data_IF_360037820809
#
_entry.id   IF_360037820809
#
_cell.length_a   1.000
_cell.length_b   1.000
_cell.length_c   1.000
_cell.angle_alpha   90.00
_cell.angle_beta   90.00
_cell.angle_gamma   90.00
#
_symmetry.space_group_name_H-M   'P 1'
#
loop_
_entity.id
_entity.type
_entity.pdbx_description
1 polymer ?
#
# COMPACT_ATOMS: atom_id res chain seq x y z
N UNK A 1 -14.77 8.56 60.59
CA UNK A 1 -15.04 8.74 61.83
C UNK A 1 -16.16 9.08 62.34
N UNK A 2 -17.67 8.67 62.93
CA UNK A 2 -18.31 9.80 63.25
C UNK A 2 -18.55 10.08 64.52
N UNK A 3 -18.58 11.51 64.59
CA UNK A 3 -18.12 12.24 66.03
C UNK A 3 -19.18 12.10 66.51
N UNK A 4 -18.57 11.41 67.96
CA UNK A 4 -19.83 11.01 68.95
C UNK A 4 -20.49 11.89 69.38
N UNK A 5 -21.68 12.61 69.69
CA UNK A 5 -21.98 13.79 70.01
C UNK A 5 -22.36 13.42 71.33
N UNK A 6 -21.99 14.12 72.42
CA UNK A 6 -22.03 14.36 73.63
C UNK A 6 -23.34 14.92 74.49
N UNK A 7 -23.82 14.94 75.34
CA UNK A 7 -25.17 15.53 75.78
C UNK A 7 -24.71 16.96 76.24
N UNK A 8 -25.41 17.61 76.03
CA UNK A 8 -25.47 18.71 75.94
C UNK A 8 -26.29 19.77 77.09
N UNK A 9 -26.62 18.41 77.83
CA UNK A 9 -27.33 19.10 79.31
C UNK A 9 -26.68 19.37 80.40
N UNK A 10 -26.94 20.98 80.75
CA UNK A 10 -26.17 21.55 81.74
C UNK A 10 -26.48 20.68 83.22
N UNK A 11 -25.33 20.58 84.01
CA UNK A 11 -25.54 19.83 85.26
C UNK A 11 -25.02 21.13 86.46
N UNK A 12 -24.24 21.41 85.89
CA UNK A 12 -23.38 23.12 86.09
C UNK A 12 -23.36 24.34 85.67
N UNK A 13 -23.21 25.28 85.85
CA UNK A 13 -23.49 26.45 84.64
C UNK A 13 -21.98 26.43 83.96
N UNK A 14 -20.86 25.67 84.40
CA UNK A 14 -20.24 25.38 83.22
C UNK A 14 -19.53 24.22 82.86
N UNK A 15 -20.41 22.96 83.31
CA UNK A 15 -20.22 21.56 82.73
C UNK A 15 -21.73 20.95 82.37
N UNK A 16 -21.29 20.49 81.29
CA UNK A 16 -22.53 19.89 80.70
C UNK A 16 -22.38 18.42 80.78
N UNK A 17 -23.49 17.45 81.02
CA UNK A 17 -23.56 16.04 80.93
C UNK A 17 -22.21 15.52 80.88
N UNK A 18 -22.28 15.26 78.99
CA UNK A 18 -20.91 14.91 78.35
C UNK A 18 -21.01 13.52 77.94
N UNK A 19 -22.30 12.62 78.62
CA UNK A 19 -22.41 11.63 78.07
C UNK A 19 -22.89 11.27 76.95
N UNK A 20 -22.35 9.81 76.48
CA UNK A 20 -22.71 10.07 74.72
C UNK A 20 -23.82 9.55 74.40
N UNK A 21 -24.25 10.38 73.33
CA UNK A 21 -25.90 10.12 72.86
C UNK A 21 -25.61 9.21 71.79
N UNK A 22 -26.42 7.89 72.08
CA UNK A 22 -26.91 6.97 71.34
C UNK A 22 -27.37 7.20 70.02
N UNK A 23 -26.58 7.31 68.86
CA UNK A 23 -27.32 8.16 67.89
C UNK A 23 -28.96 6.48 67.28
N UNK A 24 -29.67 6.71 67.08
CA UNK A 24 -30.91 5.71 66.47
C UNK A 24 -30.27 5.94 64.64
N UNK A 25 -30.51 4.72 64.23
CA UNK A 25 -30.58 4.66 63.01
C UNK A 25 -31.50 4.13 62.31
N UNK A 26 -32.23 5.05 61.47
CA UNK A 26 -33.78 4.85 61.13
C UNK A 26 -34.21 6.57 61.12
N UNK A 27 -35.41 6.52 60.05
CA UNK A 27 -35.42 7.57 59.23
C UNK A 27 -36.27 8.65 60.49
N UNK A 28 -36.20 9.94 61.07
CA UNK A 28 -36.46 10.68 62.10
C UNK A 28 -35.85 11.21 63.06
N UNK A 29 -36.03 12.39 63.36
CA UNK A 29 -35.14 13.37 63.62
C UNK A 29 -33.36 12.67 65.14
N UNK A 30 -32.51 12.90 64.65
CA UNK A 30 -31.81 12.12 65.57
C UNK A 30 -31.50 13.19 66.98
N UNK A 31 -31.40 11.88 68.19
CA UNK A 31 -31.56 12.38 69.53
C UNK A 31 -30.48 13.25 69.79
N UNK A 32 -30.54 14.08 71.02
CA UNK A 32 -29.73 15.68 70.93
C UNK A 32 -29.23 15.08 72.44
N UNK A 33 -29.92 14.43 73.43
CA UNK A 33 -29.29 14.05 74.62
C UNK A 33 -29.52 12.49 75.16
N UNK A 34 -28.83 12.31 76.08
CA UNK A 34 -28.43 10.50 76.52
C UNK A 34 -29.87 9.84 76.80
N UNK A 35 -29.34 8.85 77.17
CA UNK A 35 -30.80 7.84 77.51
C UNK A 35 -31.77 8.35 79.09
N UNK A 36 -30.71 8.97 79.65
CA UNK A 36 -31.11 9.57 81.31
C UNK A 36 -32.60 10.45 80.59
N UNK A 37 -33.51 10.24 81.27
CA UNK A 37 -35.25 10.24 81.51
C UNK A 37 -34.74 12.11 81.73
N UNK A 38 -34.05 12.66 82.77
CA UNK A 38 -34.26 13.87 82.85
C UNK A 38 -33.77 14.97 81.92
N UNK A 39 -32.56 14.30 81.01
CA UNK A 39 -32.03 15.08 80.23
C UNK A 39 -32.94 15.26 78.46
N UNK A 40 -33.52 16.33 79.00
CA UNK A 40 -34.39 16.16 77.69
C UNK A 40 -34.83 17.74 77.49
N UNK A 41 -35.49 18.46 76.50
CA UNK A 41 -35.18 19.80 75.83
C UNK A 41 -35.87 20.82 76.72
N UNK A 42 -37.29 20.05 77.72
CA UNK A 42 -37.88 20.85 78.59
C UNK A 42 -36.48 20.87 79.73
N UNK A 43 -36.39 19.93 80.13
CA UNK A 43 -36.06 19.79 81.30
C UNK A 43 -34.50 20.61 81.17
N UNK A 44 -34.03 20.88 80.09
CA UNK A 44 -32.67 21.95 79.33
C UNK A 44 -32.99 23.12 79.99
N UNK A 45 -34.41 23.81 79.20
CA UNK A 45 -34.85 24.88 79.33
C UNK A 45 -34.95 25.53 81.12
N UNK A 46 -35.51 24.65 81.62
CA UNK A 46 -36.05 24.88 82.92
C UNK A 46 -34.18 24.99 83.73
N UNK A 47 -33.48 24.32 83.51
CA UNK A 47 -32.01 24.28 83.96
C UNK A 47 -31.20 25.82 83.65
N UNK A 48 -31.01 26.06 82.36
CA UNK A 48 -31.14 27.37 81.92
C UNK A 48 -31.81 28.72 82.51
N UNK A 49 -33.26 28.18 82.58
CA UNK A 49 -33.92 29.47 83.77
C UNK A 49 -33.24 29.62 84.62
N UNK A 50 -33.32 28.48 85.31
CA UNK A 50 -32.73 28.20 86.85
C UNK A 50 -31.68 29.04 87.14
N UNK A 51 -30.52 28.72 85.87
CA UNK A 51 -29.37 29.64 85.76
C UNK A 51 -29.19 30.99 86.01
N UNK A 52 -29.82 31.44 84.81
CA UNK A 52 -30.25 32.38 84.25
C UNK A 52 -30.69 33.59 85.33
N UNK A 53 -31.93 32.52 86.24
CA UNK A 53 -32.24 33.13 87.19
C UNK A 53 -31.18 33.46 88.65
N UNK A 54 -30.44 32.53 89.19
CA UNK A 54 -29.22 32.70 89.80
C UNK A 54 -28.42 33.60 88.88
N UNK A 55 -27.74 33.27 88.40
CA UNK A 55 -27.00 34.42 87.59
C UNK A 55 -27.51 36.14 87.54
N UNK A 56 -28.60 36.09 87.62
CA UNK A 56 -29.32 37.44 87.92
C UNK A 56 -29.50 37.98 89.39
N UNK A 57 -29.91 36.92 90.25
CA UNK A 57 -29.88 37.18 91.36
C UNK A 57 -28.62 36.85 92.79
N UNK A 58 -27.74 36.55 91.70
CA UNK A 58 -26.09 36.62 92.31
C UNK A 58 -25.39 37.65 92.62
N UNK A 59 -25.62 38.80 91.64
CA UNK A 59 -25.13 40.49 91.95
C UNK A 59 -26.09 41.44 92.55
N UNK A 60 -26.26 41.14 93.59
CA UNK A 60 -27.45 41.99 94.20
C UNK A 60 -27.02 42.34 95.79
N UNK A 61 -25.74 42.67 96.01
CA UNK A 61 -24.85 43.28 96.96
C UNK A 61 -24.76 44.72 97.24
N UNK A 62 -25.32 45.46 97.01
CA UNK A 62 -25.01 47.12 98.26
C UNK A 62 -24.57 48.02 96.99
N UNK A 63 -25.05 48.14 95.91
CA UNK A 63 -24.65 49.52 95.01
C UNK A 63 -25.73 50.94 95.45
N UNK A 64 -25.01 51.68 95.46
CA UNK A 64 -25.83 52.98 95.74
C UNK A 64 -26.49 53.08 94.26
N UNK A 65 -27.96 53.56 94.69
CA UNK A 65 -28.73 53.72 93.19
C UNK A 65 -28.15 54.93 92.83
N UNK A 66 -27.63 55.49 93.33
CA UNK A 66 -26.98 56.89 92.37
C UNK A 66 -25.41 56.59 91.76
N UNK A 67 -24.46 55.87 92.20
CA UNK A 67 -23.26 54.96 91.68
C UNK A 67 -23.26 54.21 90.75
N UNK A 68 -24.55 53.18 90.42
CA UNK A 68 -24.73 52.57 89.26
C UNK A 68 -25.15 53.23 87.88
N UNK A 69 -26.13 54.33 88.33
CA UNK A 69 -26.81 55.33 87.30
C UNK A 69 -26.33 55.75 86.89
N UNK A 70 -24.97 56.64 87.81
CA UNK A 70 -23.65 57.23 87.16
C UNK A 70 -22.94 56.25 85.89
N UNK A 71 -22.24 55.04 86.51
CA UNK A 71 -21.87 54.43 85.67
C UNK A 71 -22.13 53.75 84.25
N UNK A 72 -23.61 53.45 84.42
CA UNK A 72 -24.42 53.20 83.26
C UNK A 72 -24.47 54.29 82.40
N UNK A 73 -24.76 55.88 83.41
CA UNK A 73 -24.62 56.98 82.21
C UNK A 73 -22.99 57.03 81.55
N UNK A 74 -21.84 56.69 82.28
CA UNK A 74 -20.76 56.63 81.75
C UNK A 74 -20.60 55.55 80.74
N UNK A 75 -21.02 54.73 81.18
CA UNK A 75 -21.02 53.44 79.81
C UNK A 75 -21.88 53.88 78.48
N UNK A 76 -23.10 54.28 78.67
CA UNK A 76 -23.58 55.34 77.31
C UNK A 76 -23.06 56.19 76.71
N UNK A 77 -21.95 56.84 77.74
CA UNK A 77 -21.45 57.91 77.44
C UNK A 77 -20.27 57.82 76.04
N UNK A 78 -19.71 56.79 76.57
CA UNK A 78 -18.40 55.86 76.24
C UNK A 78 -18.56 55.33 74.96
N UNK A 79 -19.79 54.72 75.32
CA UNK A 79 -20.84 53.93 73.65
C UNK A 79 -20.64 54.81 72.80
N UNK A 80 -21.39 56.20 72.85
CA UNK A 80 -21.54 57.18 72.10
C UNK A 80 -20.40 57.83 71.89
N UNK A 81 -19.36 57.97 72.35
CA UNK A 81 -18.06 58.75 71.99
C UNK A 81 -16.95 57.46 70.62
N UNK A 82 -17.35 56.24 70.92
CA UNK A 82 -17.10 55.15 70.26
C UNK A 82 -17.74 55.21 68.70
N UNK A 83 -19.21 55.39 68.91
CA UNK A 83 -20.06 55.81 67.63
C UNK A 83 -19.97 57.00 66.53
N UNK A 84 -19.25 57.71 67.53
CA UNK A 84 -18.74 58.60 67.17
C UNK A 84 -17.61 59.15 66.51
N UNK A 85 -16.47 58.53 67.25
CA UNK A 85 -15.31 58.09 66.56
C UNK A 85 -15.41 57.31 65.28
N UNK A 86 -16.21 56.09 65.27
CA UNK A 86 -16.60 55.26 63.99
C UNK A 86 -17.06 55.74 62.77
N UNK A 87 -18.34 57.16 63.25
CA UNK A 87 -18.68 57.58 61.82
C UNK A 87 -18.26 59.09 61.34
N UNK A 88 -16.98 59.70 62.55
CA UNK A 88 -16.55 60.28 61.54
C UNK A 88 -15.28 59.51 61.17
N UNK A 89 -14.78 58.23 61.39
CA UNK A 89 -13.73 57.48 60.07
C UNK A 89 -14.45 57.63 59.23
N UNK A 90 -15.53 56.40 58.88
CA UNK A 90 -16.40 56.39 57.39
C UNK A 90 -16.94 57.87 56.87
N UNK A 91 -16.99 59.02 58.12
CA UNK A 91 -17.04 60.19 56.84
C UNK A 91 -15.95 60.74 56.62
N UNK A 92 -14.69 60.45 56.63
CA UNK A 92 -13.39 60.97 56.45
C UNK A 92 -12.99 59.84 55.13
N UNK A 93 -13.10 58.49 55.24
CA UNK A 93 -13.13 57.57 54.23
C UNK A 93 -14.21 57.74 52.84
N UNK A 94 -15.23 58.45 53.28
CA UNK A 94 -16.20 58.46 52.17
C UNK A 94 -15.44 60.19 51.48
N UNK A 95 -15.00 60.73 52.60
CA UNK A 95 -14.54 62.40 51.53
C UNK A 95 -13.62 62.63 51.00
N UNK A 96 -12.60 61.05 50.99
CA UNK A 96 -11.46 60.61 50.37
C UNK A 96 -12.50 59.57 49.01
N UNK A 97 -12.88 58.91 49.25
CA UNK A 97 -13.44 58.41 47.90
C UNK A 97 -14.48 59.34 47.06
N UNK A 98 -15.19 60.59 47.47
CA UNK A 98 -15.46 61.54 47.12
C UNK A 98 -14.51 62.58 45.93
N UNK A 99 -13.33 62.69 46.93
CA UNK A 99 -12.31 63.61 46.15
C UNK A 99 -11.92 62.41 45.54
N UNK A 100 -11.37 61.38 45.49
CA UNK A 100 -10.67 60.10 44.35
C UNK A 100 -11.97 60.45 43.34
N UNK A 101 -13.19 60.21 43.27
CA UNK A 101 -14.65 60.25 42.11
C UNK A 101 -14.90 61.72 41.56
N UNK A 102 -14.27 62.83 42.29
CA UNK A 102 -14.72 64.06 42.18
C UNK A 102 -13.05 64.68 41.44
N UNK A 103 -11.99 64.11 41.07
CA UNK A 103 -10.45 64.47 40.75
C UNK A 103 -10.72 63.58 38.61
N UNK A 104 -11.07 65.25 38.48
CA UNK A 104 -11.47 65.11 36.86
C UNK A 104 -10.35 64.97 36.02
N UNK A 105 -9.68 65.25 37.03
CA UNK A 105 -7.37 65.01 36.10
C UNK A 105 -7.50 63.61 35.97
N UNK A 106 -7.30 62.78 37.28
CA UNK A 106 -6.93 61.57 37.61
C UNK A 106 -8.09 60.48 36.00
N UNK A 107 -9.46 61.28 36.22
CA UNK A 107 -10.25 60.77 35.19
C UNK A 107 -9.82 60.60 33.71
N UNK A 108 -9.85 61.79 33.61
CA UNK A 108 -8.99 62.31 32.27
C UNK A 108 -7.88 61.51 32.01
N UNK A 109 -6.97 61.00 33.02
CA UNK A 109 -5.44 60.26 32.75
C UNK A 109 -5.75 58.78 32.78
N UNK A 110 -6.82 58.23 33.40
CA UNK A 110 -7.03 56.76 33.09
C UNK A 110 -7.74 56.76 31.83
N UNK A 111 -8.50 58.04 31.55
CA UNK A 111 -9.43 57.71 30.30
C UNK A 111 -8.31 57.94 28.74
N UNK A 112 -7.55 58.57 28.97
CA UNK A 112 -6.24 58.33 28.24
C UNK A 112 -5.53 57.54 27.72
N UNK A 113 -5.23 56.77 29.44
CA UNK A 113 -4.52 55.28 29.60
C UNK A 113 -5.21 54.17 28.33
N UNK A 114 -7.11 54.14 28.70
CA UNK A 114 -7.70 53.23 28.23
C UNK A 114 -7.82 53.43 26.25
N UNK A 115 -8.04 54.45 26.55
CA UNK A 115 -8.25 55.23 24.82
C UNK A 115 -6.76 54.52 24.04
N UNK A 116 -5.40 54.76 24.88
CA UNK A 116 -4.47 54.37 23.81
C UNK A 116 -4.30 52.81 24.30
N UNK A 117 -4.54 52.08 25.19
CA UNK A 117 -4.65 50.39 24.66
C UNK A 117 -5.09 50.03 24.17
N UNK A 118 -6.70 50.86 23.79
CA UNK A 118 -7.69 50.41 22.97
C UNK A 118 -7.19 50.80 21.70
N UNK A 119 -6.89 51.76 21.10
CA UNK A 119 -5.57 52.20 20.19
C UNK A 119 -5.07 51.14 19.42
N UNK A 120 -3.92 50.85 20.41
CA UNK A 120 -2.76 50.04 20.37
C UNK A 120 -3.23 48.38 20.08
N UNK A 121 -4.81 48.03 21.10
CA UNK A 121 -5.24 46.86 20.17
C UNK A 121 -5.52 46.72 19.24
N UNK A 122 -6.53 47.78 18.49
CA UNK A 122 -7.23 47.83 17.25
C UNK A 122 -5.98 47.91 16.37
N UNK A 123 -4.68 48.18 16.44
CA UNK A 123 -3.96 48.54 15.72
C UNK A 123 -3.11 47.28 15.36
N UNK A 124 -2.68 46.30 16.42
CA UNK A 124 -2.46 44.98 16.84
C UNK A 124 -3.61 43.93 16.05
N UNK A 125 -4.71 44.22 15.91
CA UNK A 125 -5.98 43.27 15.30
C UNK A 125 -5.52 43.82 13.77
N UNK A 126 -5.32 45.20 13.28
CA UNK A 126 -5.52 45.27 11.70
C UNK A 126 -4.10 44.73 11.82
N UNK A 127 -3.11 44.87 11.69
CA UNK A 127 -2.22 44.44 11.50
C UNK A 127 -2.35 42.64 11.00
N UNK A 128 -2.47 41.80 12.57
CA UNK A 128 -2.82 40.89 12.15
C UNK A 128 -4.02 40.05 11.00
N UNK A 129 -5.05 40.88 10.63
CA UNK A 129 -5.43 40.99 9.81
C UNK A 129 -5.10 40.95 8.07
N UNK A 130 -4.08 41.88 8.34
CA UNK A 130 -3.49 42.23 6.97
C UNK A 130 -2.75 41.26 6.45
N UNK A 131 -1.83 40.65 7.75
CA UNK A 131 -1.17 39.40 7.44
C UNK A 131 -1.77 38.13 7.15
N UNK A 132 -2.81 37.66 7.56
CA UNK A 132 -3.86 36.76 7.24
C UNK A 132 -4.35 36.92 6.42
N UNK A 133 -4.72 37.90 5.80
CA UNK A 133 -4.93 38.66 4.08
C UNK A 133 -3.93 38.25 3.12
N UNK A 134 -2.95 38.35 3.90
CA UNK A 134 -1.78 38.62 2.44
C UNK A 134 -1.03 37.12 2.20
N UNK A 135 -1.29 35.81 3.83
CA UNK A 135 -1.11 34.86 3.75
C UNK A 135 -1.64 34.10 3.23
N UNK A 136 -3.26 34.19 3.14
CA UNK A 136 -3.84 33.70 2.23
C UNK A 136 -3.96 34.24 0.83
N UNK A 137 -3.59 35.03 0.19
CA UNK A 137 -3.30 35.67 -0.70
C UNK A 137 -2.04 34.79 -1.52
N UNK A 138 -1.04 34.43 -0.54
CA UNK A 138 0.13 34.30 -1.08
C UNK A 138 -0.71 32.60 -1.38
N UNK A 139 -1.45 31.54 -0.52
CA UNK A 139 -1.65 30.21 -0.55
C UNK A 139 -2.81 30.29 -1.67
N UNK A 140 -3.43 31.02 -2.14
CA UNK A 140 -4.43 31.42 -2.89
C UNK A 140 -3.03 30.98 -4.62
N UNK A 141 -2.12 31.77 -4.62
CA UNK A 141 -1.19 31.62 -5.38
C UNK A 141 -0.77 30.28 -5.76
N UNK A 142 -0.04 30.00 -4.90
CA UNK A 142 0.44 28.42 -4.47
C UNK A 142 -0.33 27.45 -4.71
N UNK A 143 -1.42 27.35 -4.69
CA UNK A 143 -2.55 26.69 -5.21
C UNK A 143 -2.87 26.57 -6.65
N UNK A 144 -3.06 27.70 -6.88
CA UNK A 144 -3.91 27.97 -8.37
C UNK A 144 -2.57 27.82 -9.23
N UNK A 145 -0.74 28.04 -9.08
CA UNK A 145 0.19 27.15 -9.93
C UNK A 145 -0.14 26.11 -9.60
N UNK A 146 0.25 25.43 -8.43
CA UNK A 146 -0.08 24.05 -8.37
C UNK A 146 -0.89 23.15 -9.15
N UNK A 147 -2.21 23.73 -9.55
CA UNK A 147 -3.44 23.37 -10.68
C UNK A 147 -3.21 23.30 -11.63
N UNK A 148 -1.75 24.64 -12.03
CA UNK A 148 -1.91 25.07 -13.36
C UNK A 148 -0.41 24.31 -13.85
N UNK A 149 0.39 23.69 -12.67
CA UNK A 149 1.22 22.67 -13.25
C UNK A 149 0.84 21.60 -13.50
N UNK A 150 -0.45 21.06 -12.68
CA UNK A 150 -1.14 19.65 -12.40
C UNK A 150 -1.51 19.27 -14.20
N UNK A 151 -2.43 20.65 -14.69
CA UNK A 151 -2.69 20.89 -15.74
C UNK A 151 -1.42 20.66 -17.22
N UNK A 152 -0.52 21.37 -16.81
CA UNK A 152 0.48 21.06 -18.15
C UNK A 152 0.92 19.53 -17.79
N UNK A 153 1.01 19.28 -16.80
CA UNK A 153 1.59 17.75 -16.51
C UNK A 153 0.60 16.57 -17.27
N UNK A 154 -0.75 16.59 -17.29
CA UNK A 154 -1.41 15.97 -17.96
C UNK A 154 -1.57 16.08 -19.16
N UNK A 155 -1.56 17.28 -19.94
CA UNK A 155 -1.58 17.64 -21.45
C UNK A 155 0.06 16.87 -21.65
N UNK A 156 0.87 16.68 -21.00
CA UNK A 156 2.09 16.16 -21.74
C UNK A 156 1.79 14.58 -21.36
N UNK A 157 1.67 14.15 -20.55
CA UNK A 157 0.81 12.86 -20.65
C UNK A 157 0.23 11.99 -21.70
N UNK A 158 -0.97 13.50 -22.04
CA UNK A 158 -2.15 12.54 -22.91
C UNK A 158 -1.02 12.45 -24.37
N UNK A 159 0.00 13.47 -24.82
CA UNK A 159 0.51 13.93 -25.85
C UNK A 159 1.97 12.26 -25.73
N UNK A 160 2.29 12.30 -24.38
CA UNK A 160 2.69 10.86 -24.56
C UNK A 160 2.57 9.59 -24.84
N UNK A 161 1.25 9.79 -24.35
CA UNK A 161 0.63 8.35 -25.02
C UNK A 161 -0.10 8.43 -26.35
N UNK A 162 -0.42 9.83 -26.91
CA UNK A 162 -0.79 9.45 -28.37
C UNK A 162 0.62 8.87 -28.64
N UNK A 163 1.82 10.40 -28.98
CA UNK A 163 2.74 9.71 -29.87
C UNK A 163 3.07 8.39 -29.74
N UNK A 164 3.03 7.43 -28.35
CA UNK A 164 3.38 6.14 -27.95
C UNK A 164 2.03 5.07 -29.04
N UNK A 165 0.88 5.42 -28.42
CA UNK A 165 0.00 4.35 -29.73
C UNK A 165 0.30 4.90 -30.97
N UNK A 166 0.26 6.01 -31.81
CA UNK A 166 0.99 6.31 -32.99
C UNK A 166 2.40 5.11 -33.33
N UNK A 167 3.11 5.37 -32.92
CA UNK A 167 4.67 4.81 -32.63
C UNK A 167 3.99 3.27 -32.76
N UNK A 168 3.39 2.56 -31.71
CA UNK A 168 2.95 1.38 -31.80
C UNK A 168 1.98 0.72 -33.23
N UNK A 169 0.91 1.56 -33.70
CA UNK A 169 0.61 1.24 -34.76
C UNK A 169 1.32 1.19 -35.99
N UNK A 170 2.67 2.42 -36.03
CA UNK A 170 3.28 2.15 -37.06
C UNK A 170 4.46 0.87 -37.16
N UNK A 171 4.46 0.28 -35.85
CA UNK A 171 5.22 -0.91 -35.88
C UNK A 171 4.44 -2.20 -36.45
N UNK A 172 3.17 -2.20 -35.95
CA UNK A 172 2.16 -3.01 -36.26
C UNK A 172 2.39 -3.51 -37.81
N UNK A 173 1.67 -1.96 -38.65
CA UNK A 173 1.74 -1.86 -39.81
C UNK A 173 2.84 -2.31 -40.24
N UNK A 174 4.22 -2.11 -39.89
CA UNK A 174 5.30 -2.51 -40.70
C UNK A 174 5.76 -4.09 -40.33
N UNK A 175 5.03 -4.18 -39.16
CA UNK A 175 5.13 -5.98 -39.05
C UNK A 175 4.28 -6.85 -40.43
N UNK A 176 2.84 -6.08 -40.44
CA UNK A 176 1.96 -6.78 -41.56
C UNK A 176 2.42 -6.79 -43.18
N UNK A 177 3.38 -5.68 -43.30
CA UNK A 177 3.90 -4.85 -44.31
C UNK A 177 5.22 -6.71 -44.39
N UNK A 178 5.73 -6.27 -43.92
CA UNK A 178 6.82 -7.58 -43.48
C UNK A 178 6.26 -8.62 -43.79
N UNK A 179 5.65 -9.30 -43.35
CA UNK A 179 4.94 -10.71 -43.31
C UNK A 179 4.23 -10.83 -44.38
N UNK A 180 3.43 -10.14 -45.09
CA UNK A 180 2.86 -9.93 -46.55
C UNK A 180 4.17 -10.33 -47.63
N UNK A 181 5.07 -9.11 -47.52
CA UNK A 181 6.22 -9.52 -48.55
C UNK A 181 7.16 -10.77 -48.14
N UNK A 182 7.05 -11.08 -46.95
CA UNK A 182 7.70 -12.73 -46.50
C UNK A 182 6.69 -13.70 -47.42
N UNK A 183 5.67 -13.83 -46.97
CA UNK A 183 4.74 -14.45 -47.93
C UNK A 183 4.62 -14.48 -49.32
N UNK A 184 4.68 -13.29 -50.00
CA UNK A 184 5.05 -12.96 -51.65
C UNK A 184 6.30 -14.26 -52.03
N UNK A 185 7.31 -13.47 -51.46
CA UNK A 185 8.57 -14.27 -51.38
C UNK A 185 8.82 -15.86 -51.54
N UNK A 186 8.47 -16.05 -50.06
CA UNK A 186 8.11 -17.35 -50.25
C UNK A 186 7.05 -18.16 -51.41
N UNK A 187 6.11 -17.57 -51.91
CA UNK A 187 5.34 -18.21 -52.75
C UNK A 187 5.84 -18.24 -53.78
N UNK A 188 6.79 -16.89 -54.40
CA UNK A 188 7.85 -17.04 -55.26
C UNK A 188 9.11 -18.45 -55.49
N UNK A 189 9.26 -18.35 -54.46
CA UNK A 189 9.96 -19.75 -54.03
C UNK A 189 9.40 -21.02 -54.13
N UNK A 190 8.80 -21.23 -53.86
CA UNK A 190 7.85 -22.55 -53.80
C UNK A 190 7.30 -22.83 -55.12
N UNK A 191 6.67 -21.84 -55.73
CA UNK A 191 6.43 -22.16 -57.41
C UNK A 191 7.64 -22.16 -58.19
N UNK A 192 9.00 -21.36 -57.82
CA UNK A 192 10.52 -22.19 -58.30
C UNK A 192 11.14 -23.20 -58.65
N UNK A 193 10.43 -23.77 -57.08
CA UNK A 193 10.93 -25.01 -56.45
C UNK A 193 9.82 -26.76 -57.57
N UNK A 194 8.54 -26.03 -57.44
CA UNK A 194 7.80 -27.13 -58.07
C UNK A 194 7.93 -27.13 -59.49
N UNK A 195 8.21 -25.95 -60.18
CA UNK A 195 8.82 -25.97 -61.76
C UNK A 195 9.98 -26.97 -61.54
N UNK A 196 11.44 -26.49 -61.09
CA UNK A 196 12.27 -27.07 -60.84
C UNK A 196 12.15 -28.46 -61.10
N UNK A 197 11.37 -29.11 -59.80
CA UNK A 197 11.33 -30.35 -59.51
C UNK A 197 10.13 -31.18 -60.58
N UNK A 198 9.41 -30.33 -61.41
CA UNK A 198 8.61 -31.25 -62.62
C UNK A 198 9.36 -31.15 -63.61
N UNK A 199 10.70 -30.46 -63.71
CA UNK A 199 11.59 -30.30 -64.75
C UNK A 199 12.50 -31.57 -64.76
N UNK A 200 13.11 -31.76 -63.47
CA UNK A 200 14.05 -32.50 -63.07
C UNK A 200 13.25 -34.05 -63.38
N UNK A 201 12.19 -34.21 -63.15
CA UNK A 201 11.12 -35.47 -63.20
C UNK A 201 11.13 -35.83 -64.87
N UNK A 202 10.75 -34.86 -65.53
CA UNK A 202 10.83 -34.82 -66.85
C UNK A 202 12.00 -35.49 -67.99
N UNK A 203 13.03 -34.56 -67.27
CA UNK A 203 14.42 -35.13 -67.64
C UNK A 203 14.64 -36.08 -67.18
N UNK A 204 14.33 -36.71 -66.38
CA UNK A 204 14.42 -38.08 -65.78
C UNK A 204 14.00 -39.41 -66.59
N UNK A 205 12.37 -38.99 -66.78
CA UNK A 205 11.77 -39.53 -67.81
C UNK A 205 11.98 -39.85 -69.35
N UNK A 206 12.58 -38.97 -69.52
CA UNK A 206 13.26 -38.82 -71.28
C UNK A 206 14.52 -39.61 -70.76
N UNK A 207 15.54 -39.62 -70.15
CA UNK A 207 16.84 -40.11 -69.67
C UNK A 207 16.67 -41.47 -69.53
N UNK A 208 15.45 -42.31 -68.70
CA UNK A 208 15.27 -43.72 -68.95
C UNK A 208 14.37 -43.73 -69.61
N UNK A 209 13.97 -43.28 -70.81
CA UNK A 209 13.76 -43.80 -71.68
C UNK A 209 14.71 -44.03 -72.78
N UNK A 210 15.31 -42.88 -73.00
CA UNK A 210 16.67 -43.24 -74.10
C UNK A 210 17.66 -44.26 -73.45
N UNK A 211 17.73 -44.67 -72.34
CA UNK A 211 18.71 -45.75 -71.99
C UNK A 211 17.65 -47.13 -71.80
N UNK A 212 16.34 -47.15 -71.74
CA UNK A 212 15.99 -48.41 -72.28
C UNK A 212 15.77 -48.76 -74.33
N UNK A 213 15.77 -48.00 -74.69
CA UNK A 213 16.03 -47.88 -76.03
C UNK A 213 17.42 -48.20 -76.72
N UNK A 214 18.76 -47.53 -75.93
CA UNK A 214 19.95 -48.09 -76.00
C UNK A 214 20.07 -49.64 -75.62
N UNK A 215 19.33 -49.98 -74.13
CA UNK A 215 19.73 -51.28 -73.83
C UNK A 215 18.30 -52.69 -75.00
N UNK A 216 17.61 -51.96 -75.35
CA UNK A 216 16.92 -52.62 -76.69
C UNK A 216 17.54 -52.69 -77.87
N UNK A 217 18.41 -51.80 -78.45
CA UNK A 217 19.26 -51.28 -79.57
C UNK A 217 20.51 -52.59 -79.13
N UNK A 218 20.87 -52.61 -78.20
CA UNK A 218 22.23 -53.11 -77.66
C UNK A 218 21.72 -54.77 -78.03
N UNK A 219 20.57 -54.96 -76.85
CA UNK A 219 20.22 -56.58 -77.21
C UNK A 219 19.70 -57.03 -78.41
N UNK A 220 19.39 -56.03 -79.02
CA UNK A 220 19.23 -56.58 -80.76
C UNK A 220 20.39 -56.76 -81.50
N UNK A 221 21.98 -55.94 -81.23
CA UNK A 221 22.78 -56.22 -81.66
C UNK A 221 23.70 -57.50 -81.26
N UNK A 222 23.41 -57.75 -79.56
CA UNK A 222 23.55 -58.90 -79.15
C UNK A 222 23.05 -60.27 -80.19
N UNK A 223 21.60 -59.91 -80.28
CA UNK A 223 20.64 -61.52 -81.15
C UNK A 223 21.86 -61.55 -82.39
N UNK A 224 21.50 -60.27 -83.17
CA UNK A 224 22.25 -60.68 -84.15
C UNK A 224 23.70 -61.11 -84.38
N UNK A 225 24.59 -60.42 -83.08
CA UNK A 225 26.00 -61.35 -83.46
C UNK A 225 26.05 -62.68 -82.87
N UNK A 226 24.89 -63.02 -82.26
CA UNK A 226 24.54 -64.46 -81.61
C UNK A 226 24.35 -65.60 -82.80
N UNK A 227 23.35 -64.95 -83.66
CA UNK A 227 22.94 -65.59 -85.18
C UNK A 227 23.93 -65.73 -85.99
N UNK A 228 24.94 -64.26 -86.30
CA UNK A 228 25.83 -64.28 -86.96
C UNK A 228 26.96 -65.38 -86.50
N UNK A 229 27.25 -65.61 -84.97
CA UNK A 229 28.45 -66.76 -84.18
C UNK A 229 27.93 -68.18 -84.68
N UNK A 230 26.42 -68.73 -84.68
CA UNK A 230 25.69 -69.50 -84.85
C UNK A 230 25.61 -70.09 -86.19
N UNK A 231 25.56 -69.13 -87.00
CA UNK A 231 26.04 -69.61 -88.69
C UNK A 231 27.69 -69.70 -88.88
N UNK A 232 28.91 -69.11 -88.53
CA UNK A 232 29.79 -69.21 -88.55
C UNK A 232 29.93 -70.42 -87.87
N UNK A 233 29.80 -70.85 -86.47
CA UNK A 233 30.14 -72.31 -85.99
C UNK A 233 29.49 -73.53 -86.98
N UNK A 234 28.25 -73.12 -87.73
CA UNK A 234 27.79 -74.33 -88.80
C UNK A 234 28.62 -74.23 -89.94
N UNK A 235 28.99 -73.14 -90.50
CA UNK A 235 30.13 -73.22 -91.13
C UNK A 235 30.93 -73.77 -91.07
N UNK A 236 32.04 -73.68 -89.64
CA UNK A 236 32.96 -74.47 -89.49
C UNK A 236 33.03 -75.58 -89.47
N UNK A 237 31.64 -76.03 -88.65
CA UNK A 237 31.22 -77.39 -88.70
C UNK A 237 31.60 -78.08 -89.99
N UNK A 238 30.92 -77.85 -91.21
CA UNK A 238 30.49 -77.78 -92.35
C UNK A 238 32.28 -78.07 -92.92
N UNK A 239 33.10 -77.04 -93.28
CA UNK A 239 34.37 -77.35 -93.47
C UNK A 239 35.12 -78.25 -92.35
N UNK A 240 34.98 -78.51 -91.33
CA UNK A 240 35.24 -79.65 -90.39
C UNK A 240 35.08 -80.98 -91.23
N UNK A 241 34.07 -81.36 -91.49
CA UNK A 241 33.22 -82.62 -92.09
C UNK A 241 33.84 -82.23 -93.44
N UNK A 242 33.96 -81.43 -94.08
CA UNK A 242 34.67 -81.66 -95.17
C UNK A 242 36.23 -81.70 -95.76
N UNK A 243 36.72 -81.17 -94.43
CA UNK A 243 38.29 -81.56 -94.07
C UNK A 243 38.56 -83.55 -93.91
N UNK A 244 37.89 -83.59 -92.65
CA UNK A 244 37.61 -84.88 -92.38
C UNK A 244 37.34 -85.88 -93.37
N UNK A 245 36.54 -85.35 -94.22
CA UNK A 245 36.16 -86.08 -95.86
C UNK A 245 37.61 -85.86 -96.91
N UNK A 246 38.32 -85.12 -97.06
CA UNK A 246 39.46 -85.02 -97.47
C UNK A 246 40.26 -85.69 -97.25
N UNK A 247 41.03 -85.81 -95.40
CA UNK A 247 42.19 -86.36 -94.95
C UNK A 247 41.81 -87.70 -95.28
N UNK A 248 40.27 -88.29 -95.51
CA UNK A 248 40.23 -89.50 -94.57
C UNK A 248 40.49 -90.17 -96.30
N UNK A 249 39.78 -89.73 -97.68
CA UNK A 249 40.31 -90.02 -98.79
C UNK A 249 41.50 -90.10 -99.12
N UNK A 250 42.72 -89.07 -99.00
CA UNK A 250 43.64 -88.72 -99.10
C UNK A 250 44.41 -89.81 -98.25
N UNK A 251 44.16 -90.47 -96.56
CA UNK A 251 44.58 -91.44 -96.31
C UNK A 251 44.06 -92.72 -96.58
N UNK A 252 43.20 -92.87 -97.65
CA UNK A 252 42.70 -94.12 -98.54
C UNK A 252 43.55 -94.30 -99.19
N UNK A 253 43.81 -92.86 -100.56
CA UNK A 253 44.78 -93.05 -101.84
C UNK A 253 45.91 -93.02 -101.16
N UNK A 254 46.75 -92.87 -99.74
CA UNK A 254 48.13 -92.83 -100.00
C UNK A 254 48.78 -94.11 -99.60
N UNK A 255 47.66 -94.98 -99.23
CA UNK A 255 47.89 -96.47 -98.42
C UNK A 255 48.96 -96.26 -97.25
N UNK A 256 48.97 -95.50 -96.00
CA UNK A 256 49.03 -94.69 -95.31
C UNK A 256 48.72 -95.73 -93.95
N UNK A 257 49.12 -96.75 -93.05
CA UNK A 257 48.61 -97.45 -92.29
C UNK A 257 48.45 -96.44 -91.10
N UNK A 258 47.12 -96.31 -90.56
CA UNK A 258 46.56 -95.47 -89.43
C UNK A 258 46.91 -95.83 -87.94
N UNK A 259 48.36 -95.51 -87.77
CA UNK A 259 49.30 -95.53 -86.44
C UNK A 259 49.14 -94.26 -86.03
N UNK A 260 48.31 -94.74 -84.44
CA UNK A 260 47.97 -93.88 -83.39
C UNK A 260 48.73 -92.49 -83.34
N UNK A 261 47.93 -91.85 -83.15
CA UNK A 261 48.34 -90.18 -82.77
C UNK A 261 47.67 -89.96 -81.11
N UNK A 262 47.66 -90.19 -80.32
CA UNK A 262 47.49 -90.24 -78.56
C UNK A 262 48.59 -89.53 -78.46
N UNK A 263 48.27 -88.18 -78.24
CA UNK A 263 49.15 -86.93 -77.52
C UNK A 263 48.34 -86.69 -76.54
N UNK A 264 49.02 -87.27 -75.41
CA UNK A 264 48.52 -86.67 -74.30
C UNK A 264 49.32 -85.60 -74.01
N UNK A 265 48.92 -83.88 -73.71
CA UNK A 265 49.02 -82.88 -73.17
C UNK A 265 48.39 -82.50 -71.98
N UNK A 266 48.98 -81.89 -71.05
CA UNK A 266 48.92 -81.90 -69.34
C UNK A 266 47.81 -80.96 -69.55
N UNK A 267 47.42 -81.09 -67.97
CA UNK A 267 46.80 -80.18 -66.46
C UNK A 267 47.43 -79.06 -66.75
N UNK A 268 46.61 -77.66 -66.60
CA UNK A 268 46.84 -76.39 -66.18
C UNK A 268 46.33 -76.37 -65.36
N UNK A 269 46.13 -76.05 -64.02
CA UNK A 269 45.16 -75.59 -63.07
C UNK A 269 45.71 -73.88 -63.38
N UNK A 270 44.70 -73.53 -63.04
CA UNK A 270 44.94 -71.50 -62.92
C UNK A 270 43.72 -71.43 -61.96
N UNK A 271 44.71 -71.36 -61.04
CA UNK A 271 44.02 -70.32 -59.74
C UNK A 271 44.18 -69.06 -59.81
N UNK A 272 43.30 -68.31 -59.62
CA UNK A 272 43.31 -66.76 -59.19
C UNK A 272 41.73 -66.30 -59.32
N UNK A 273 41.02 -66.03 -58.14
CA UNK A 273 41.54 -65.21 -56.81
C UNK A 273 42.11 -63.46 -57.52
N UNK A 274 40.94 -62.46 -57.37
CA UNK A 274 40.61 -61.36 -57.44
C UNK A 274 39.24 -61.36 -57.00
N UNK A 275 39.09 -61.01 -55.63
CA UNK A 275 39.58 -59.43 -55.00
C UNK A 275 39.37 -58.19 -55.54
N UNK A 276 38.35 -57.47 -55.38
CA UNK A 276 38.65 -55.95 -55.41
C UNK A 276 36.82 -55.48 -55.16
N UNK A 277 36.19 -54.98 -54.31
CA UNK A 277 36.24 -53.85 -53.40
C UNK A 277 34.69 -53.76 -53.63
#
# INVERSE_FOLDING_TARGET
MTANKVCPFPLTADRACGRTVVQRSGPGRPRIYCDDPKHNAVARLRADERFRARAQHGDAETARPVTERVSALGAALDRLGNLKAELRAELTDAEELAADLTDLDLVATELRAVEAAAEARVAQARAAQAAAEHDAALARRERDAAHELTEIALDAAEEAIATRDASAETVIRIRQDCDQQIARVTAVDDAALIRANAERERLRVVADTALNELREELSAQHDVVAVLRAEHAAELATLRTEHHRIVATLTTHAGLPAHGWHRRRPGYRRTGRLARR
#
